data_IF_076709665218
#
_entry.id   IF_076709665218
#
_cell.length_a   1.000
_cell.length_b   1.000
_cell.length_c   1.000
_cell.angle_alpha   90.00
_cell.angle_beta   90.00
_cell.angle_gamma   90.00
#
_symmetry.space_group_name_H-M   'P 1'
#
loop_
_entity.id
_entity.type
_entity.pdbx_description
1 polymer ?
#
# COMPACT_ATOMS: atom_id res chain seq x y z
N UNK A 1 -4.65 41.50 6.26
CA UNK A 1 -4.60 41.03 5.36
C UNK A 1 -5.51 39.51 5.90
N UNK A 2 -6.86 39.08 4.86
CA UNK A 2 -7.04 37.77 5.69
C UNK A 2 -6.87 36.86 4.34
N UNK A 3 -6.34 35.56 5.55
CA UNK A 3 -5.75 34.35 4.65
C UNK A 3 -6.83 33.11 4.67
N UNK A 4 -7.26 32.56 3.98
CA UNK A 4 -8.60 31.41 3.84
C UNK A 4 -7.74 30.43 3.32
N UNK A 5 -8.37 29.20 3.74
CA UNK A 5 -7.94 27.63 3.28
C UNK A 5 -9.58 27.17 3.08
N UNK A 6 -9.04 26.81 1.23
CA UNK A 6 -10.36 25.96 0.93
C UNK A 6 -10.43 24.96 0.45
N UNK A 7 -10.92 24.01 1.46
CA UNK A 7 -10.84 22.79 1.62
C UNK A 7 -10.98 21.88 0.42
N UNK A 8 -12.07 22.04 -0.32
CA UNK A 8 -12.39 21.71 -1.42
C UNK A 8 -11.10 21.32 -2.99
N UNK A 9 -10.50 22.31 -3.23
CA UNK A 9 -9.23 22.40 -4.00
C UNK A 9 -8.17 22.25 -2.84
N UNK A 10 -7.86 22.10 -1.85
CA UNK A 10 -7.22 22.09 -0.84
C UNK A 10 -5.92 23.37 -0.95
N UNK A 11 -6.54 24.86 -0.87
CA UNK A 11 -5.76 25.47 -1.37
C UNK A 11 -6.02 27.02 -0.31
N UNK A 12 -4.53 27.83 -0.16
CA UNK A 12 -4.90 28.53 0.72
C UNK A 12 -5.03 30.08 -0.30
N UNK A 13 -5.84 30.92 0.01
CA UNK A 13 -6.18 32.22 -0.76
C UNK A 13 -5.59 33.29 0.17
N UNK A 14 -5.90 34.41 -0.19
CA UNK A 14 -5.56 35.77 0.36
C UNK A 14 -5.96 36.98 -0.62
N UNK A 15 -6.37 38.02 0.74
CA UNK A 15 -7.04 38.79 0.15
C UNK A 15 -5.87 40.13 -0.66
N UNK A 16 -4.73 40.17 -0.92
CA UNK A 16 -3.61 40.68 -1.64
C UNK A 16 -4.07 39.89 -3.09
N UNK A 17 -4.05 39.17 -2.87
CA UNK A 17 -3.59 38.11 -4.32
C UNK A 17 -5.15 38.08 -5.15
N UNK A 18 -5.99 37.87 -4.11
CA UNK A 18 -7.48 37.36 -4.58
C UNK A 18 -8.66 38.94 -4.30
N UNK A 19 -9.34 39.18 -4.75
CA UNK A 19 -10.57 39.71 -4.90
C UNK A 19 -11.38 39.09 -3.86
N UNK A 20 -12.15 39.70 -3.05
CA UNK A 20 -13.09 38.61 -2.01
C UNK A 20 -14.24 38.50 -2.52
N UNK A 21 -14.52 38.82 -3.20
CA UNK A 21 -15.91 38.23 -4.53
C UNK A 21 -14.99 36.79 -5.46
N UNK A 22 -13.75 36.79 -4.93
CA UNK A 22 -13.28 35.46 -5.75
C UNK A 22 -12.59 34.47 -4.88
N UNK A 23 -13.00 34.65 -3.55
CA UNK A 23 -12.74 33.90 -2.81
C UNK A 23 -14.17 32.59 -2.47
N UNK A 24 -14.12 31.68 -2.08
CA UNK A 24 -15.05 30.58 -2.43
C UNK A 24 -15.98 31.02 -1.21
N UNK A 25 -17.25 31.14 -1.22
CA UNK A 25 -18.29 31.41 0.11
C UNK A 25 -17.49 30.33 1.62
N UNK A 26 -17.36 29.19 1.26
CA UNK A 26 -17.50 28.21 2.32
C UNK A 26 -15.50 27.83 2.46
N UNK A 27 -15.00 28.99 2.14
CA UNK A 27 -13.08 28.99 2.22
C UNK A 27 -13.27 29.51 3.99
N UNK A 28 -12.05 28.89 4.80
CA UNK A 28 -12.18 29.10 6.42
C UNK A 28 -10.96 30.38 6.21
N UNK A 29 -11.31 31.17 7.20
CA UNK A 29 -10.66 32.20 7.37
C UNK A 29 -9.47 31.70 8.38
N UNK A 30 -8.58 31.60 8.22
CA UNK A 30 -7.26 31.45 9.13
C UNK A 30 -6.51 32.74 9.34
N UNK A 31 -5.50 32.01 10.55
CA UNK A 31 -4.47 33.03 10.94
C UNK A 31 -2.85 32.91 10.33
N UNK A 32 -2.28 33.52 10.14
CA UNK A 32 -0.63 33.14 9.68
C UNK A 32 -0.11 32.02 10.31
N UNK A 33 -0.17 31.74 11.80
CA UNK A 33 0.29 31.31 11.94
C UNK A 33 -0.45 29.66 11.57
N UNK A 34 -1.22 29.83 11.92
CA UNK A 34 -1.95 28.61 11.33
C UNK A 34 -1.65 28.30 9.51
N UNK A 35 -1.81 29.11 8.82
CA UNK A 35 -1.63 28.48 7.47
C UNK A 35 0.17 28.36 7.51
N UNK A 36 1.01 28.62 8.54
CA UNK A 36 2.66 28.42 8.69
C UNK A 36 2.01 26.50 9.00
N UNK A 37 1.96 26.56 10.09
CA UNK A 37 1.61 25.07 10.80
C UNK A 37 1.61 24.24 9.62
N UNK A 38 -0.03 24.27 9.11
CA UNK A 38 -0.65 23.31 7.76
C UNK A 38 0.23 23.33 6.79
N UNK A 39 1.15 24.16 6.29
CA UNK A 39 1.84 24.05 5.81
C UNK A 39 3.14 22.95 5.84
N UNK A 40 3.86 22.86 7.01
CA UNK A 40 4.95 22.33 7.64
C UNK A 40 4.40 21.14 7.92
N UNK A 41 2.86 21.17 8.29
CA UNK A 41 2.13 19.53 8.58
C UNK A 41 2.61 18.79 7.69
N UNK A 42 1.60 19.61 6.33
CA UNK A 42 1.78 18.98 4.95
C UNK A 42 3.01 18.79 4.75
N UNK A 43 3.37 19.39 4.66
CA UNK A 43 5.23 19.12 3.68
C UNK A 43 6.01 17.56 4.84
N UNK A 44 5.90 17.88 6.20
CA UNK A 44 6.00 16.15 6.88
C UNK A 44 5.50 15.10 6.38
N UNK A 45 3.89 15.32 5.62
CA UNK A 45 3.22 14.23 5.52
C UNK A 45 1.64 13.97 5.85
N UNK A 46 1.48 15.05 6.87
CA UNK A 46 0.31 15.29 7.07
C UNK A 46 -0.63 15.43 6.47
N UNK A 47 -1.87 14.96 6.33
CA UNK A 47 -3.27 15.73 5.84
C UNK A 47 -3.89 16.55 6.34
N UNK A 48 -3.96 17.49 6.08
CA UNK A 48 -5.14 18.79 6.13
C UNK A 48 -6.39 17.98 5.72
N UNK A 49 -7.07 18.13 7.22
CA UNK A 49 -9.00 17.99 7.37
C UNK A 49 -9.74 19.14 7.76
N UNK A 50 -10.68 18.65 7.93
CA UNK A 50 -11.33 19.77 8.63
C UNK A 50 -12.17 18.62 10.16
N UNK A 51 -11.65 19.60 11.34
CA UNK A 51 -12.41 19.35 12.33
C UNK A 51 -14.39 19.27 12.58
N UNK A 52 -14.80 18.97 13.53
CA UNK A 52 -15.97 18.98 13.97
C UNK A 52 -16.60 19.95 13.91
N UNK A 53 -15.88 21.38 13.87
CA UNK A 53 -15.76 22.68 14.03
C UNK A 53 -15.68 23.58 12.52
N UNK A 54 -15.57 22.79 11.43
CA UNK A 54 -15.44 23.25 10.25
C UNK A 54 -13.93 23.87 10.05
N UNK A 55 -12.68 23.66 10.99
CA UNK A 55 -11.85 24.06 11.22
C UNK A 55 -10.81 23.10 10.61
N UNK A 56 -9.83 23.81 10.02
CA UNK A 56 -8.37 23.03 9.11
C UNK A 56 -7.74 22.53 10.24
N UNK A 57 -7.41 21.21 10.42
CA UNK A 57 -6.31 20.40 11.57
C UNK A 57 -5.48 19.54 10.64
N UNK A 58 -4.63 19.34 11.34
CA UNK A 58 -3.50 18.39 10.79
C UNK A 58 -3.84 16.82 11.37
N UNK A 59 -3.99 15.79 10.11
CA UNK A 59 -4.09 14.53 11.09
C UNK A 59 -2.91 13.42 10.53
N UNK A 60 -2.36 12.51 11.10
CA UNK A 60 -1.26 11.77 10.37
C UNK A 60 -2.49 11.06 8.94
N UNK A 61 -2.03 10.76 7.95
CA UNK A 61 -3.20 10.18 6.78
C UNK A 61 -2.99 8.36 7.45
N UNK A 62 -4.47 8.21 7.51
CA UNK A 62 -4.47 6.81 7.48
C UNK A 62 -4.77 6.62 6.13
N UNK A 63 -3.57 4.93 6.33
CA UNK A 63 -2.95 3.84 5.05
C UNK A 63 -4.83 4.15 4.52
N UNK A 64 -4.81 4.20 3.45
CA UNK A 64 -6.48 3.50 3.08
C UNK A 64 -6.56 1.68 2.67
N UNK A 65 -7.35 1.60 3.29
CA UNK A 65 -7.53 0.21 3.73
C UNK A 65 -7.68 -0.69 2.64
N UNK A 66 -8.14 -0.28 1.20
CA UNK A 66 -8.18 -1.14 -0.28
C UNK A 66 -7.15 -0.48 -0.58
N UNK A 67 -6.11 0.27 -0.71
CA UNK A 67 -4.32 0.46 -0.76
C UNK A 67 -3.43 -0.74 -0.60
N UNK A 68 -3.85 -0.79 1.11
CA UNK A 68 -3.14 -1.99 1.68
C UNK A 68 -3.49 -3.36 1.23
N UNK A 69 -5.03 -3.70 0.73
CA UNK A 69 -5.42 -5.07 0.36
C UNK A 69 -4.89 -5.05 -1.20
N UNK A 70 -4.62 -4.32 -1.95
CA UNK A 70 -4.33 -4.15 -3.39
C UNK A 70 -2.37 -4.32 -3.24
N UNK A 71 -1.99 -3.68 -2.32
CA UNK A 71 -0.35 -3.92 -2.06
C UNK A 71 0.25 -5.51 -1.67
N UNK A 72 -1.10 -6.29 -0.97
CA UNK A 72 -0.78 -7.43 -0.50
C UNK A 72 -1.04 -8.71 -1.67
N UNK A 73 -2.14 -8.14 -2.26
CA UNK A 73 -2.20 -9.15 -3.29
C UNK A 73 -0.94 -8.87 -4.43
N UNK A 74 -0.70 -7.73 -4.79
CA UNK A 74 0.76 -7.31 -5.33
C UNK A 74 2.20 -8.39 -5.14
N UNK A 75 1.64 -8.24 -3.97
CA UNK A 75 2.89 -9.12 -2.95
C UNK A 75 3.04 -10.48 -3.16
N UNK A 76 1.57 -11.16 -3.07
CA UNK A 76 0.93 -12.00 -3.60
C UNK A 76 1.26 -12.79 -4.89
N UNK A 77 1.06 -11.81 -6.03
CA UNK A 77 1.04 -12.24 -7.49
C UNK A 77 2.62 -12.01 -7.48
N UNK A 78 3.79 -11.13 -7.09
CA UNK A 78 5.14 -11.11 -7.08
C UNK A 78 5.76 -12.72 -6.69
N UNK A 79 5.13 -13.27 -5.35
CA UNK A 79 5.66 -14.32 -4.79
C UNK A 79 5.24 -15.65 -5.33
N UNK A 80 4.25 -15.99 -6.27
CA UNK A 80 3.81 -16.90 -7.13
C UNK A 80 4.66 -17.02 -8.32
N UNK A 81 4.79 -15.49 -8.84
CA UNK A 81 5.60 -15.57 -9.75
C UNK A 81 6.91 -16.16 -9.59
N UNK A 82 7.66 -16.02 -8.50
CA UNK A 82 8.84 -16.20 -7.77
C UNK A 82 9.38 -18.04 -8.11
N UNK A 83 8.25 -18.23 -7.86
CA UNK A 83 8.39 -19.80 -7.49
C UNK A 83 7.58 -20.44 -8.66
N UNK A 84 7.12 -20.09 -9.51
CA UNK A 84 6.24 -20.74 -10.62
C UNK A 84 7.14 -21.68 -11.32
N UNK A 85 8.55 -21.26 -11.43
CA UNK A 85 9.67 -21.84 -12.43
C UNK A 85 10.00 -23.15 -11.99
N UNK A 86 9.67 -23.42 -10.43
CA UNK A 86 10.51 -24.83 -9.61
C UNK A 86 9.42 -25.93 -10.36
N UNK A 87 8.68 -25.38 -10.36
CA UNK A 87 7.06 -26.00 -10.53
C UNK A 87 7.16 -26.68 -12.01
N UNK A 88 7.03 -25.74 -13.02
CA UNK A 88 7.61 -25.93 -14.66
C UNK A 88 9.10 -26.83 -14.51
N UNK A 89 9.86 -26.58 -14.23
CA UNK A 89 11.14 -27.45 -13.86
C UNK A 89 10.54 -28.73 -13.69
N UNK A 90 10.18 -29.29 -12.54
CA UNK A 90 10.17 -30.55 -12.17
C UNK A 90 9.08 -31.35 -12.58
N UNK A 91 8.00 -30.64 -13.37
CA UNK A 91 7.18 -31.06 -14.38
C UNK A 91 8.18 -31.51 -15.53
N UNK A 92 8.50 -30.77 -16.49
CA UNK A 92 9.34 -30.16 -16.88
C UNK A 92 10.53 -32.34 -17.62
N UNK A 93 11.21 -32.47 -15.86
CA UNK A 93 12.17 -33.27 -15.54
C UNK A 93 11.26 -34.58 -15.37
N UNK A 94 10.24 -34.82 -14.95
CA UNK A 94 9.34 -35.83 -14.92
C UNK A 94 8.92 -36.47 -16.57
N UNK A 95 8.67 -35.56 -17.27
CA UNK A 95 8.27 -35.97 -18.60
C UNK A 95 9.41 -36.71 -19.65
N UNK A 96 10.54 -35.66 -19.35
CA UNK A 96 12.20 -35.94 -19.56
C UNK A 96 12.31 -37.44 -19.02
N UNK A 97 11.97 -37.93 -18.11
CA UNK A 97 12.21 -39.32 -17.00
C UNK A 97 14.26 -38.59 -16.84
N UNK A 98 14.18 -37.46 -16.23
CA UNK A 98 15.59 -37.28 -15.87
C UNK A 98 15.05 -37.34 -14.49
N UNK A 99 16.87 -36.70 -13.86
CA UNK A 99 17.09 -37.10 -12.42
C UNK A 99 16.07 -35.40 -11.91
N UNK A 100 15.68 -35.83 -11.26
CA UNK A 100 14.66 -34.42 -10.42
C UNK A 100 15.61 -33.61 -9.45
N UNK A 101 15.91 -32.47 -9.80
CA UNK A 101 16.26 -31.40 -9.20
C UNK A 101 15.70 -31.22 -7.68
N UNK A 102 14.27 -31.17 -7.29
CA UNK A 102 13.38 -31.59 -6.32
C UNK A 102 13.63 -32.74 -5.76
N UNK A 103 13.19 -32.76 -4.65
CA UNK A 103 12.58 -34.24 -3.78
C UNK A 103 11.00 -34.30 -3.80
N UNK A 104 10.62 -35.28 -3.98
CA UNK A 104 8.85 -35.32 -3.55
C UNK A 104 8.86 -34.45 -2.30
N UNK A 105 9.25 -34.01 -1.33
CA UNK A 105 8.83 -33.47 0.12
C UNK A 105 8.80 -32.34 -0.72
N UNK A 106 10.02 -31.75 -1.39
CA UNK A 106 10.16 -30.39 -1.27
C UNK A 106 9.03 -30.00 -2.48
N UNK A 107 8.53 -30.92 -3.62
CA UNK A 107 7.82 -30.36 -4.21
C UNK A 107 6.45 -30.47 -4.03
N UNK A 108 6.50 -31.48 -3.03
CA UNK A 108 4.92 -31.20 -2.29
C UNK A 108 4.62 -29.84 -0.89
N UNK A 109 6.16 -29.51 -0.51
CA UNK A 109 5.84 -28.38 0.07
C UNK A 109 5.72 -27.21 -0.40
N UNK A 110 6.61 -27.04 -1.76
CA UNK A 110 5.66 -26.11 -2.59
C UNK A 110 4.66 -25.69 -3.27
N UNK A 111 3.97 -26.98 -3.44
CA UNK A 111 2.52 -27.15 -3.95
C UNK A 111 1.18 -26.60 -2.68
N UNK A 112 2.13 -26.90 -1.75
CA UNK A 112 0.96 -26.81 -0.46
C UNK A 112 1.70 -25.01 -0.20
N UNK A 113 2.75 -23.99 -0.13
CA UNK A 113 2.87 -22.89 -0.32
C UNK A 113 2.32 -22.28 -1.26
N UNK A 114 2.39 -22.70 -2.79
CA UNK A 114 1.79 -21.88 -3.86
C UNK A 114 0.08 -22.08 -3.65
N UNK A 115 -0.62 -22.70 -2.88
CA UNK A 115 -2.09 -22.86 -2.66
C UNK A 115 -2.57 -22.21 -0.99
N UNK A 116 -1.21 -21.73 -0.25
CA UNK A 116 -1.45 -20.84 0.51
C UNK A 116 -1.61 -19.43 0.19
N UNK A 117 -0.70 -19.35 -0.87
CA UNK A 117 -0.82 -17.88 -1.48
C UNK A 117 -1.61 -17.44 -1.97
N UNK A 118 -2.25 -18.71 -2.72
CA UNK A 118 -3.53 -18.36 -3.66
C UNK A 118 -4.56 -18.19 -2.64
N UNK A 119 -4.73 -18.41 -1.22
CA UNK A 119 -6.13 -18.61 -0.58
C UNK A 119 -6.00 -17.45 0.31
N UNK A 120 -4.56 -16.50 0.58
CA UNK A 120 -4.37 -15.90 1.18
C UNK A 120 -5.18 -14.53 0.96
N UNK A 121 -5.56 -14.06 -0.11
CA UNK A 121 -6.49 -12.93 -0.64
C UNK A 121 -8.04 -13.33 0.07
N UNK A 122 -8.45 -14.74 0.63
CA UNK A 122 -9.64 -15.06 0.81
C UNK A 122 -9.25 -15.35 2.62
N UNK A 123 -8.21 -15.21 3.03
CA UNK A 123 -8.08 -15.39 4.51
C UNK A 123 -8.53 -14.31 5.62
N UNK A 124 -9.20 -15.04 6.24
CA UNK A 124 -9.55 -14.27 7.53
C UNK A 124 -8.32 -13.07 7.85
N UNK A 125 -7.40 -13.13 8.28
CA UNK A 125 -6.59 -12.58 8.73
C UNK A 125 -5.76 -11.45 7.51
N UNK A 126 -6.12 -11.66 6.08
CA UNK A 126 -6.20 -10.41 5.13
C UNK A 126 -6.81 -8.86 5.35
N UNK A 127 -5.67 -8.16 5.32
CA UNK A 127 -4.66 -7.90 4.51
C UNK A 127 -2.99 -7.77 5.74
N UNK A 128 -2.94 -8.49 6.70
CA UNK A 128 -2.16 -8.25 7.47
C UNK A 128 -0.84 -8.86 7.52
N UNK A 129 0.44 -8.38 6.68
CA UNK A 129 1.59 -8.86 6.71
C UNK A 129 2.36 -9.47 7.56
N UNK A 130 1.81 -9.76 8.46
CA UNK A 130 2.52 -10.93 9.64
C UNK A 130 1.93 -12.17 9.35
N UNK A 131 1.01 -12.40 8.76
CA UNK A 131 0.24 -13.70 8.61
C UNK A 131 0.34 -13.79 7.00
N UNK A 132 1.53 -13.08 6.46
CA UNK A 132 1.59 -13.85 5.12
C UNK A 132 2.10 -15.11 5.60
N UNK A 133 2.14 -16.15 3.77
CA UNK A 133 1.99 -17.37 3.56
C UNK A 133 3.65 -17.41 3.90
N UNK A 134 4.66 -18.18 4.73
CA UNK A 134 6.26 -18.14 4.77
C UNK A 134 6.49 -19.05 3.50
N UNK A 135 7.44 -18.80 2.80
CA UNK A 135 8.20 -19.26 1.70
C UNK A 135 9.19 -20.68 2.60
N UNK A 136 9.25 -21.77 1.60
CA UNK A 136 10.02 -23.00 2.32
C UNK A 136 11.12 -22.39 2.05
N UNK A 137 12.41 -22.74 3.29
CA UNK A 137 14.09 -21.93 3.16
C UNK A 137 14.28 -22.74 2.07
N UNK A 138 14.53 -23.90 1.66
CA UNK A 138 15.01 -24.69 0.45
C UNK A 138 15.02 -23.88 -0.90
N UNK A 139 13.90 -23.39 -0.87
CA UNK A 139 13.26 -22.42 -2.29
C UNK A 139 14.56 -21.33 -2.48
N UNK A 140 14.95 -20.44 -1.58
CA UNK A 140 16.04 -19.59 -1.61
C UNK A 140 17.34 -20.40 -2.50
N UNK A 141 17.56 -21.94 -2.12
CA UNK A 141 18.94 -22.47 -2.27
C UNK A 141 18.71 -22.96 -3.60
N UNK A 142 17.59 -22.70 -3.90
CA UNK A 142 17.17 -23.07 -5.51
C UNK A 142 17.11 -22.04 -6.79
N UNK A 143 17.40 -20.22 -6.36
CA UNK A 143 18.02 -20.05 -7.22
C UNK A 143 19.73 -19.27 -7.23
N UNK A 144 20.01 -20.08 -6.48
CA UNK A 144 21.74 -19.91 -6.57
C UNK A 144 22.35 -20.97 -7.44
N UNK A 145 21.44 -21.94 -8.14
CA UNK A 145 21.81 -23.16 -8.90
C UNK A 145 21.73 -22.50 -10.44
#
# INVERSE_FOLDING_TARGET
MAIYYHFASRSFLDTATYATKSIPPDAIEITREERVMLLDGEASGQSIVLNDQGRPVLVEPTPDPEAIANQERWWRDAELDSVKWLRERHRDELELAISLSLTTAQYSELLAYMQQLRDWPQSANFPDSAHRPVEPSWVAEQEDA
#
